data_IF_991007867133
#
_entry.id   IF_991007867133
#
_cell.length_a   1.000
_cell.length_b   1.000
_cell.length_c   1.000
_cell.angle_alpha   90.00
_cell.angle_beta   90.00
_cell.angle_gamma   90.00
#
_symmetry.space_group_name_H-M   'P 1'
#
loop_
_entity.id
_entity.type
_entity.pdbx_description
1 polymer ?
#
# COMPACT_ATOMS: atom_id res chain seq x y z
N UNK A 1 44.09 12.91 -1.48
CA UNK A 1 45.48 13.35 -1.26
C UNK A 1 45.90 14.58 -1.25
N UNK A 2 45.63 15.32 0.37
CA UNK A 2 45.84 16.51 0.87
C UNK A 2 45.43 16.26 2.21
N UNK A 3 46.85 16.82 2.68
CA UNK A 3 47.05 16.72 4.05
C UNK A 3 45.94 18.37 4.84
N UNK A 4 45.28 17.64 5.42
CA UNK A 4 45.79 17.20 7.62
C UNK A 4 45.95 19.05 8.37
N UNK A 5 45.41 19.17 9.34
CA UNK A 5 45.89 19.73 10.34
C UNK A 5 44.49 19.52 12.04
N UNK A 6 46.22 18.96 12.85
CA UNK A 6 45.84 18.50 14.12
C UNK A 6 45.28 19.05 15.48
N UNK A 7 44.06 18.58 16.15
CA UNK A 7 44.27 18.84 17.30
C UNK A 7 43.97 18.15 18.68
N UNK A 8 45.13 17.76 18.78
CA UNK A 8 45.22 16.81 20.56
C UNK A 8 44.48 17.36 21.11
N UNK A 9 43.88 16.06 22.19
CA UNK A 9 43.64 15.93 23.41
C UNK A 9 43.61 14.62 24.73
N UNK A 10 44.88 14.10 24.64
CA UNK A 10 44.90 13.27 26.17
C UNK A 10 43.53 12.88 26.74
N UNK A 11 44.33 10.91 26.77
CA UNK A 11 43.20 10.18 27.76
C UNK A 11 43.59 10.61 29.20
N UNK A 12 42.68 10.24 29.86
CA UNK A 12 43.23 9.98 31.57
C UNK A 12 42.09 8.12 31.63
N UNK A 13 42.18 7.96 32.08
CA UNK A 13 41.60 6.34 32.93
C UNK A 13 41.12 6.64 34.53
N UNK A 14 40.17 6.38 34.69
CA UNK A 14 39.74 6.50 36.00
C UNK A 14 38.98 5.49 36.59
N UNK A 15 39.49 3.99 36.66
CA UNK A 15 37.83 3.35 37.92
C UNK A 15 37.24 3.82 38.54
N UNK A 16 36.28 3.38 38.83
CA UNK A 16 35.39 3.32 40.09
C UNK A 16 34.75 1.96 40.09
N UNK A 17 34.38 1.31 41.48
CA UNK A 17 33.74 0.41 41.90
C UNK A 17 32.46 0.25 41.83
N UNK A 18 31.95 -1.02 42.12
CA UNK A 18 30.46 -1.33 42.35
C UNK A 18 30.34 -1.54 43.80
N UNK A 19 29.09 -0.69 43.88
CA UNK A 19 28.87 -0.91 45.08
C UNK A 19 27.35 -0.61 45.49
N UNK A 20 26.09 -1.59 45.93
CA UNK A 20 25.14 -1.95 46.06
C UNK A 20 24.59 -0.46 47.19
N UNK A 21 23.37 -0.35 46.93
CA UNK A 21 22.28 0.44 48.22
C UNK A 21 21.20 0.15 47.81
N UNK A 22 20.26 -1.09 48.20
CA UNK A 22 18.96 -0.57 48.00
C UNK A 22 17.90 0.15 49.03
N UNK A 23 17.16 0.92 48.71
CA UNK A 23 16.27 1.89 49.61
C UNK A 23 14.98 0.90 50.00
N UNK A 24 14.91 0.69 51.08
CA UNK A 24 13.45 0.11 51.88
C UNK A 24 12.42 1.43 51.74
N UNK A 25 11.37 0.79 51.66
CA UNK A 25 9.85 1.50 51.74
C UNK A 25 9.76 1.03 53.50
N UNK A 26 9.26 2.58 53.71
CA UNK A 26 8.36 2.03 54.92
C UNK A 26 6.82 1.80 54.89
N UNK A 27 6.51 1.07 55.81
CA UNK A 27 5.26 0.22 55.74
C UNK A 27 4.52 1.38 56.97
N UNK A 28 3.04 1.44 56.94
CA UNK A 28 2.28 1.33 57.82
C UNK A 28 1.38 2.49 58.34
N UNK A 29 0.33 2.96 57.73
CA UNK A 29 -0.93 2.83 58.45
C UNK A 29 -2.40 2.89 57.85
N UNK A 30 -3.17 1.97 58.22
CA UNK A 30 -4.63 1.66 58.18
C UNK A 30 -5.80 2.27 58.76
N UNK A 31 -6.45 3.06 58.46
CA UNK A 31 -7.80 3.82 58.77
C UNK A 31 -8.55 3.80 57.72
N UNK A 32 -9.69 2.78 58.08
CA UNK A 32 -11.15 2.65 57.80
C UNK A 32 -11.51 3.93 57.47
N UNK A 33 -12.22 4.49 56.66
CA UNK A 33 -13.46 5.70 56.45
C UNK A 33 -14.19 4.50 55.60
N UNK A 34 -15.75 4.83 56.50
CA UNK A 34 -17.05 4.86 56.16
C UNK A 34 -17.43 4.21 55.35
N UNK A 35 -18.72 3.21 54.45
CA UNK A 35 -19.21 3.11 53.41
C UNK A 35 -20.59 4.72 53.82
N UNK A 36 -20.23 5.87 53.10
CA UNK A 36 -21.40 6.59 52.56
C UNK A 36 -21.62 6.39 51.45
N UNK A 37 -22.93 5.66 51.29
CA UNK A 37 -23.79 4.85 49.78
C UNK A 37 -24.56 6.13 49.19
N UNK A 38 -24.01 6.59 48.10
CA UNK A 38 -24.57 7.66 47.29
C UNK A 38 -24.54 6.85 46.04
N UNK A 39 -25.51 6.60 45.25
CA UNK A 39 -25.66 5.93 44.02
C UNK A 39 -25.45 6.76 43.17
N UNK A 40 -23.84 6.46 42.65
CA UNK A 40 -24.11 6.92 41.72
C UNK A 40 -23.93 5.66 40.45
N UNK A 41 -25.05 5.95 39.40
CA UNK A 41 -25.07 5.00 38.15
C UNK A 41 -23.54 4.36 37.55
N UNK A 42 -23.51 2.74 38.43
CA UNK A 42 -22.60 2.50 37.22
C UNK A 42 -23.45 1.68 36.10
N UNK A 43 -23.19 1.90 35.34
CA UNK A 43 -23.85 2.44 33.95
C UNK A 43 -22.96 0.85 33.75
N UNK A 44 -24.55 -0.54 33.76
CA UNK A 44 -24.14 -1.65 33.59
C UNK A 44 -23.43 -1.97 32.58
N UNK A 45 -22.12 -2.29 32.08
CA UNK A 45 -21.31 -2.88 30.86
C UNK A 45 -21.93 -4.07 30.20
N UNK A 46 -23.26 -4.08 30.50
CA UNK A 46 -23.95 -5.49 29.92
C UNK A 46 -24.45 -5.81 28.45
N UNK A 47 -24.07 -4.94 27.78
CA UNK A 47 -24.32 -5.28 26.10
C UNK A 47 -24.17 -4.57 25.18
N UNK A 48 -22.02 -4.19 24.80
CA UNK A 48 -22.33 -3.50 23.61
C UNK A 48 -23.25 -4.13 22.51
N UNK A 49 -24.35 -3.31 21.72
CA UNK A 49 -24.91 -4.52 20.67
C UNK A 49 -24.14 -3.40 19.54
N UNK A 50 -23.49 -4.80 19.02
CA UNK A 50 -22.83 -3.92 17.52
C UNK A 50 -23.45 -3.57 16.68
N UNK A 51 -23.69 -2.17 16.09
CA UNK A 51 -24.57 -1.93 15.07
C UNK A 51 -24.43 -2.92 13.83
N UNK A 52 -25.27 -2.72 13.01
CA UNK A 52 -24.85 -3.35 11.60
C UNK A 52 -24.19 -2.24 10.64
N UNK A 53 -22.70 -2.58 10.32
CA UNK A 53 -21.98 -1.96 9.33
C UNK A 53 -23.00 -1.59 7.62
N UNK A 54 -23.27 -0.12 7.53
CA UNK A 54 -24.03 -0.04 6.57
C UNK A 54 -23.36 1.30 5.57
N UNK A 55 -22.08 1.68 6.09
CA UNK A 55 -21.35 2.87 5.02
C UNK A 55 -20.09 2.60 5.30
N UNK A 56 -19.42 2.49 3.90
CA UNK A 56 -17.79 1.78 3.85
C UNK A 56 -17.00 3.13 4.74
N UNK A 57 -17.37 4.42 4.43
CA UNK A 57 -16.48 5.34 5.12
C UNK A 57 -16.54 5.59 6.92
N UNK A 58 -16.83 4.64 7.13
CA UNK A 58 -17.40 4.74 9.12
C UNK A 58 -16.77 3.08 9.87
N UNK A 59 -15.84 2.44 8.99
CA UNK A 59 -15.77 1.37 9.57
C UNK A 59 -14.35 1.67 10.26
N UNK A 60 -14.27 1.30 11.78
CA UNK A 60 -13.06 0.82 12.34
C UNK A 60 -12.17 -0.15 12.83
N UNK A 61 -11.26 -0.60 13.02
CA UNK A 61 -11.10 -1.99 13.30
C UNK A 61 -10.15 -2.10 14.95
N UNK A 62 -10.80 -3.24 15.31
CA UNK A 62 -10.28 -3.22 16.20
C UNK A 62 -9.63 -4.76 16.61
N UNK A 63 -8.40 -5.29 16.99
CA UNK A 63 -8.00 -6.58 16.45
C UNK A 63 -8.80 -7.61 18.01
N UNK A 64 -8.46 -8.80 17.26
CA UNK A 64 -9.38 -9.96 18.82
C UNK A 64 -9.04 -10.11 19.63
N UNK A 65 -7.32 -9.86 19.86
CA UNK A 65 -6.79 -9.75 21.06
C UNK A 65 -6.99 -8.34 21.92
N UNK A 66 -7.85 -7.21 21.43
CA UNK A 66 -8.11 -6.21 22.16
C UNK A 66 -8.75 -6.29 23.11
N UNK A 67 -9.17 -6.24 24.57
CA UNK A 67 -9.30 -6.38 25.97
C UNK A 67 -11.14 -5.84 25.63
N UNK A 68 -10.99 -4.93 24.28
CA UNK A 68 -12.38 -4.54 24.04
C UNK A 68 -13.74 -5.87 23.67
N UNK A 69 -13.04 -6.93 23.30
CA UNK A 69 -13.52 -8.17 22.74
C UNK A 69 -14.60 -8.77 23.94
N UNK A 70 -13.46 -8.99 25.24
CA UNK A 70 -13.96 -9.55 26.19
C UNK A 70 -15.55 -9.00 26.98
N UNK A 71 -15.89 -7.48 26.08
CA UNK A 71 -17.08 -7.09 27.06
C UNK A 71 -18.26 -7.67 26.04
N UNK A 72 -17.45 -7.61 25.04
CA UNK A 72 -18.87 -8.30 23.57
C UNK A 72 -19.32 -9.64 24.04
N UNK A 73 -20.24 -10.03 24.82
CA UNK A 73 -20.57 -11.35 25.40
C UNK A 73 -21.72 -11.77 24.62
N UNK A 74 -21.57 -12.80 24.00
CA UNK A 74 -22.67 -13.28 22.80
C UNK A 74 -22.20 -13.61 21.54
N UNK A 75 -21.50 -12.89 20.91
CA UNK A 75 -21.11 -13.25 19.79
C UNK A 75 -19.83 -15.02 19.74
N UNK A 76 -20.04 -15.82 19.04
CA UNK A 76 -19.61 -16.91 18.55
C UNK A 76 -18.22 -16.83 18.16
N UNK A 77 -17.72 -15.83 17.46
CA UNK A 77 -17.04 -15.43 16.59
C UNK A 77 -16.37 -14.48 17.22
N UNK A 78 -14.97 -13.62 16.94
CA UNK A 78 -14.33 -12.05 17.51
C UNK A 78 -15.25 -11.37 16.90
N UNK A 79 -15.23 -10.03 17.50
CA UNK A 79 -16.23 -8.91 16.43
C UNK A 79 -15.19 -7.84 15.85
N UNK A 80 -14.54 -8.00 14.97
CA UNK A 80 -13.19 -7.20 14.64
C UNK A 80 -13.46 -5.72 13.42
N UNK A 81 -14.72 -5.61 13.07
CA UNK A 81 -14.93 -4.10 12.44
C UNK A 81 -16.55 -3.70 13.53
N UNK A 82 -16.45 -2.25 13.60
CA UNK A 82 -17.23 -1.42 14.30
C UNK A 82 -17.24 -0.29 13.65
N UNK A 83 -18.85 0.07 13.67
CA UNK A 83 -19.56 1.43 12.64
C UNK A 83 -18.77 2.54 13.73
N UNK A 84 -18.40 3.63 13.09
CA UNK A 84 -17.70 4.56 13.94
C UNK A 84 -19.06 5.77 13.57
N UNK A 85 -19.20 6.26 14.66
CA UNK A 85 -19.94 7.17 14.49
C UNK A 85 -19.79 7.99 13.73
N UNK A 86 -20.45 8.92 12.98
CA UNK A 86 -20.26 9.99 11.99
C UNK A 86 -19.25 11.06 12.71
N UNK A 87 -19.84 11.50 13.96
CA UNK A 87 -19.45 12.71 14.92
C UNK A 87 -18.11 11.88 16.04
N UNK A 88 -17.28 10.68 15.86
CA UNK A 88 -16.51 10.19 16.71
C UNK A 88 -15.24 11.52 17.12
N UNK A 89 -14.74 11.91 16.06
CA UNK A 89 -13.83 13.24 16.21
C UNK A 89 -14.37 14.48 16.59
N UNK A 90 -16.04 14.70 16.72
CA UNK A 90 -16.74 15.98 17.24
C UNK A 90 -16.90 16.07 18.68
N UNK A 91 -15.82 15.37 19.69
CA UNK A 91 -15.40 15.60 20.67
C UNK A 91 -14.15 16.61 21.39
N UNK A 92 -13.55 16.86 20.01
CA UNK A 92 -12.41 17.68 20.23
C UNK A 92 -12.29 18.22 18.99
N UNK A 93 -12.86 17.91 17.46
CA UNK A 93 -12.84 19.02 16.16
C UNK A 93 -13.59 19.41 16.34
N UNK A 94 -13.84 21.17 15.69
CA UNK A 94 -15.27 21.62 14.76
C UNK A 94 -15.59 21.13 13.57
N UNK A 95 -16.53 20.68 13.01
CA UNK A 95 -17.09 19.87 12.09
C UNK A 95 -16.47 21.08 10.91
N UNK A 96 -15.72 21.23 10.32
CA UNK A 96 -15.11 21.69 9.15
C UNK A 96 -13.23 22.11 9.31
N UNK A 97 -12.75 22.27 8.40
CA UNK A 97 -11.61 22.95 8.46
C UNK A 97 -11.53 24.33 9.46
N UNK A 98 -10.64 24.30 10.22
CA UNK A 98 -10.52 25.89 10.47
C UNK A 98 -10.56 27.08 9.36
N UNK A 99 -11.12 28.10 9.43
CA UNK A 99 -10.92 29.09 8.38
C UNK A 99 -9.78 29.88 7.97
N UNK A 100 -8.55 29.46 9.01
CA UNK A 100 -7.75 29.65 8.43
C UNK A 100 -6.97 28.57 7.70
N UNK A 101 -7.05 27.57 8.18
CA UNK A 101 -6.76 26.95 6.89
C UNK A 101 -7.22 26.36 5.43
N UNK A 102 -8.35 26.63 5.36
CA UNK A 102 -8.76 26.81 4.28
C UNK A 102 -8.05 28.02 3.70
N UNK A 103 -7.94 29.36 4.08
CA UNK A 103 -7.05 30.53 3.44
C UNK A 103 -5.43 29.81 2.94
N UNK A 104 -4.79 28.92 3.95
CA UNK A 104 -3.81 28.48 3.49
C UNK A 104 -3.77 27.80 2.51
N UNK A 105 -4.64 27.02 2.14
CA UNK A 105 -4.99 25.66 1.42
C UNK A 105 -4.89 26.34 0.00
N UNK A 106 -6.07 27.24 0.08
CA UNK A 106 -6.37 28.70 -1.22
C UNK A 106 -5.22 29.44 -1.67
N UNK A 107 -4.23 29.96 -0.53
CA UNK A 107 -3.00 30.19 -1.12
C UNK A 107 -2.01 28.83 -1.67
N UNK A 108 -1.16 27.93 -1.36
CA UNK A 108 -1.16 26.83 -1.61
C UNK A 108 -1.73 26.53 -2.78
N UNK A 109 -2.69 27.18 -3.43
CA UNK A 109 -3.68 26.64 -4.44
C UNK A 109 -4.06 25.08 -4.71
N UNK A 110 -4.32 24.15 -3.58
CA UNK A 110 -5.17 23.23 -3.25
C UNK A 110 -6.23 22.36 -4.26
N UNK A 111 -7.25 24.23 -4.21
CA UNK A 111 -8.64 23.71 -4.65
C UNK A 111 -8.49 23.92 -6.48
N UNK A 112 -7.20 24.38 -7.06
CA UNK A 112 -7.25 24.86 -8.39
C UNK A 112 -6.95 23.51 -9.24
N UNK A 113 -7.68 23.38 -10.37
CA UNK A 113 -7.56 22.92 -11.13
C UNK A 113 -7.00 23.07 -12.55
N UNK A 114 -6.79 21.98 -13.81
CA UNK A 114 -5.81 22.51 -14.97
C UNK A 114 -7.43 23.11 -15.68
N UNK A 115 -7.42 23.49 -16.94
CA UNK A 115 -8.07 23.41 -17.96
C UNK A 115 -9.61 21.83 -18.57
N UNK A 116 -10.10 22.01 -18.13
CA UNK A 116 -11.44 20.88 -18.32
C UNK A 116 -10.60 19.59 -19.30
N UNK A 117 -10.13 20.19 -20.14
CA UNK A 117 -9.61 19.66 -21.47
C UNK A 117 -8.38 18.88 -20.75
N UNK A 118 -8.00 19.49 -20.49
CA UNK A 118 -6.21 18.62 -19.46
C UNK A 118 -7.03 17.72 -18.68
N UNK A 119 -7.83 18.18 -17.61
CA UNK A 119 -8.55 17.22 -16.69
C UNK A 119 -8.85 15.93 -17.08
N UNK A 120 -9.52 16.13 -18.31
CA UNK A 120 -10.48 15.05 -18.66
C UNK A 120 -8.96 13.81 -19.53
N UNK A 121 -8.22 14.37 -20.34
CA UNK A 121 -6.99 13.57 -20.55
C UNK A 121 -6.05 12.85 -19.46
N UNK A 122 -5.66 13.62 -18.73
CA UNK A 122 -5.45 13.01 -17.54
C UNK A 122 -5.68 11.87 -16.82
N UNK A 123 -7.11 12.23 -16.47
CA UNK A 123 -7.89 11.20 -15.76
C UNK A 123 -8.16 9.80 -17.37
N UNK A 124 -8.56 10.15 -18.38
CA UNK A 124 -8.56 9.29 -18.93
C UNK A 124 -7.02 8.85 -18.83
N UNK A 125 -5.88 9.05 -18.95
CA UNK A 125 -4.96 8.11 -18.89
C UNK A 125 -3.92 7.48 -17.70
N UNK A 126 -5.03 7.94 -16.67
CA UNK A 126 -5.33 7.39 -15.36
C UNK A 126 -5.51 6.30 -15.30
N UNK A 127 -7.00 6.06 -15.79
CA UNK A 127 -7.96 4.87 -16.28
C UNK A 127 -7.67 3.54 -17.13
N UNK A 128 -6.60 4.33 -18.18
CA UNK A 128 -5.99 3.65 -19.20
C UNK A 128 -4.90 2.91 -18.93
N UNK A 129 -3.78 3.68 -17.94
CA UNK A 129 -2.59 3.27 -17.64
C UNK A 129 -2.12 2.80 -16.22
N UNK A 130 -2.67 3.34 -15.44
CA UNK A 130 -2.58 3.20 -14.21
C UNK A 130 -3.77 2.12 -13.20
N UNK A 131 -4.60 3.10 -13.76
CA UNK A 131 -5.99 1.87 -13.08
C UNK A 131 -6.11 0.27 -13.10
N UNK A 132 -5.02 -0.12 -14.20
CA UNK A 132 -5.07 -1.75 -14.59
C UNK A 132 -3.96 -2.52 -13.40
N UNK A 133 -2.96 -1.45 -12.95
CA UNK A 133 -2.23 -1.81 -11.69
C UNK A 133 -2.74 -1.49 -10.22
N UNK A 134 -3.39 0.00 -10.61
CA UNK A 134 -3.99 -0.27 -9.21
C UNK A 134 -5.51 0.16 -9.29
N UNK A 135 -6.39 -0.54 -9.19
CA UNK A 135 -8.14 -0.85 -9.76
C UNK A 135 -8.77 -0.24 -8.50
N UNK A 136 -8.04 0.90 -7.73
CA UNK A 136 -9.08 1.55 -6.40
C UNK A 136 -10.12 2.24 -6.29
N UNK A 137 -10.27 2.64 -7.51
CA UNK A 137 -11.65 3.63 -8.04
C UNK A 137 -12.37 2.97 -8.58
N UNK A 138 -13.40 2.99 -8.17
CA UNK A 138 -15.06 2.89 -8.92
C UNK A 138 -14.82 3.92 -10.23
N UNK A 139 -14.92 3.45 -11.49
CA UNK A 139 -14.35 4.17 -12.54
C UNK A 139 -15.68 4.86 -13.24
N UNK A 140 -17.15 4.20 -12.90
CA UNK A 140 -18.73 4.82 -13.02
C UNK A 140 -18.60 5.70 -12.13
N UNK A 141 -18.93 5.28 -10.96
CA UNK A 141 -19.00 6.57 -9.94
C UNK A 141 -18.23 7.73 -10.24
N UNK A 142 -17.14 7.51 -10.06
CA UNK A 142 -15.79 8.67 -10.05
C UNK A 142 -16.62 9.22 -11.48
N UNK A 143 -16.35 8.73 -12.48
CA UNK A 143 -16.74 9.62 -13.48
C UNK A 143 -18.54 10.14 -13.58
N UNK A 144 -19.60 9.34 -13.22
CA UNK A 144 -20.66 10.14 -12.86
C UNK A 144 -20.43 11.83 -11.73
N UNK A 145 -19.85 11.31 -10.62
CA UNK A 145 -19.43 12.59 -9.91
C UNK A 145 -18.89 13.99 -10.60
N UNK A 146 -17.70 13.50 -11.62
CA UNK A 146 -17.13 13.94 -12.13
C UNK A 146 -17.45 15.49 -12.96
N UNK A 147 -19.03 14.69 -13.42
CA UNK A 147 -20.00 15.19 -14.58
C UNK A 147 -20.78 16.12 -13.89
N UNK A 148 -20.70 15.90 -12.40
CA UNK A 148 -22.13 16.57 -11.47
C UNK A 148 -21.21 17.63 -10.67
N UNK A 149 -21.32 18.74 -10.97
CA UNK A 149 -20.81 19.83 -10.16
C UNK A 149 -21.82 20.30 -8.79
N UNK A 150 -22.46 19.56 -8.46
CA UNK A 150 -23.18 19.60 -7.01
C UNK A 150 -22.89 18.48 -6.53
N UNK A 151 -21.94 17.55 -6.75
CA UNK A 151 -21.82 16.28 -6.10
C UNK A 151 -20.44 15.72 -6.32
N UNK A 152 -19.16 16.61 -6.41
CA UNK A 152 -18.27 16.44 -7.49
C UNK A 152 -17.13 15.31 -6.44
N UNK A 153 -15.94 14.80 -6.98
CA UNK A 153 -15.40 13.76 -6.36
C UNK A 153 -14.58 14.77 -5.30
N UNK A 154 -13.90 14.12 -4.59
CA UNK A 154 -13.33 14.85 -3.19
C UNK A 154 -12.05 15.60 -4.40
N UNK A 155 -11.59 16.21 -3.68
CA UNK A 155 -10.16 17.42 -4.00
C UNK A 155 -8.91 16.52 -4.11
N UNK A 156 -8.90 16.51 -2.86
CA UNK A 156 -7.85 15.16 -2.61
C UNK A 156 -7.79 14.22 -3.87
N UNK A 157 -8.61 13.53 -4.13
CA UNK A 157 -8.45 12.26 -4.96
C UNK A 157 -8.52 12.94 -6.27
N UNK A 158 -9.02 14.32 -6.87
CA UNK A 158 -8.56 14.34 -8.32
C UNK A 158 -7.55 14.81 -8.12
N UNK A 159 -6.81 15.77 -6.82
CA UNK A 159 -5.55 16.02 -7.51
C UNK A 159 -4.28 14.87 -7.52
N UNK A 160 -5.06 13.81 -7.05
CA UNK A 160 -4.17 12.52 -6.56
C UNK A 160 -4.16 11.73 -7.56
N UNK A 161 -5.45 11.81 -8.90
CA UNK A 161 -5.40 11.34 -9.90
C UNK A 161 -4.85 12.03 -11.18
N UNK A 162 -5.11 13.31 -10.83
CA UNK A 162 -4.52 13.85 -11.67
C UNK A 162 -2.21 14.20 -12.13
N UNK A 163 -2.18 13.68 -10.79
CA UNK A 163 -0.85 13.40 -10.84
C UNK A 163 -0.28 12.23 -10.99
N UNK A 164 -1.20 10.62 -10.50
CA UNK A 164 -0.54 9.72 -11.49
C UNK A 164 -0.90 9.74 -13.22
N UNK A 165 -1.96 10.64 -13.85
CA UNK A 165 -2.23 10.79 -14.72
C UNK A 165 -1.13 11.44 -15.32
N UNK A 166 -0.55 12.81 -14.77
CA UNK A 166 0.56 13.63 -15.18
C UNK A 166 1.98 12.76 -15.25
N UNK A 167 1.70 11.54 -14.60
CA UNK A 167 3.24 10.94 -14.40
C UNK A 167 3.10 9.92 -15.25
N UNK A 168 2.57 9.66 -16.41
CA UNK A 168 2.66 8.86 -17.44
C UNK A 168 1.84 9.34 -18.74
N UNK A 169 1.32 10.61 -18.92
CA UNK A 169 0.55 11.48 -19.61
C UNK A 169 2.22 11.96 -20.68
N UNK A 170 1.89 11.81 -22.20
CA UNK A 170 2.68 12.57 -23.02
C UNK A 170 2.47 13.57 -24.08
N UNK A 171 1.77 14.34 -23.45
CA UNK A 171 0.76 15.42 -23.50
C UNK A 171 1.73 16.66 -23.54
N UNK A 172 1.83 17.62 -24.59
CA UNK A 172 3.02 18.32 -24.74
C UNK A 172 2.67 19.81 -23.82
N UNK A 173 1.27 20.05 -23.30
CA UNK A 173 1.00 21.13 -22.49
C UNK A 173 1.07 21.24 -21.16
N UNK A 174 1.90 19.94 -20.57
CA UNK A 174 2.42 19.34 -19.24
C UNK A 174 4.11 19.61 -19.21
N UNK A 175 5.18 19.37 -20.57
CA UNK A 175 6.19 19.48 -20.29
C UNK A 175 6.81 20.97 -20.48
N UNK A 176 7.49 21.17 -18.96
CA UNK A 176 8.60 22.29 -18.94
C UNK A 176 9.58 21.90 -18.63
N UNK A 177 10.87 22.52 -19.56
CA UNK A 177 12.18 21.92 -19.93
C UNK A 177 11.85 20.80 -20.88
N UNK A 178 11.15 20.13 -21.54
CA UNK A 178 11.11 18.56 -21.66
C UNK A 178 10.59 17.70 -20.71
N UNK A 179 10.42 18.34 -19.68
CA UNK A 179 9.90 17.07 -18.64
C UNK A 179 8.34 17.32 -18.19
N UNK A 180 7.90 16.31 -17.60
CA UNK A 180 6.56 16.39 -16.48
C UNK A 180 6.52 16.99 -15.23
N UNK A 181 7.96 16.74 -14.72
CA UNK A 181 8.15 16.51 -13.34
C UNK A 181 7.15 17.76 -12.96
N UNK A 182 7.44 19.35 -13.53
CA UNK A 182 7.28 20.20 -13.05
C UNK A 182 5.60 19.98 -12.96
N UNK A 183 4.81 19.68 -13.39
CA UNK A 183 3.65 19.64 -13.17
C UNK A 183 3.10 18.76 -12.43
N UNK A 184 3.56 17.07 -12.01
CA UNK A 184 3.72 16.23 -11.48
C UNK A 184 3.79 16.89 -9.95
N UNK A 185 4.86 17.34 -10.01
CA UNK A 185 5.32 17.82 -8.50
C UNK A 185 3.89 19.12 -8.10
N UNK A 186 3.49 19.68 -8.99
CA UNK A 186 2.68 21.02 -8.84
C UNK A 186 1.26 19.77 -8.04
N UNK A 187 0.83 18.89 -9.09
CA UNK A 187 -0.31 18.19 -8.50
C UNK A 187 -0.23 17.50 -6.76
N UNK A 188 0.88 17.10 -6.72
CA UNK A 188 1.40 16.47 -5.88
C UNK A 188 1.03 17.32 -4.00
N UNK A 189 2.20 18.42 -4.65
CA UNK A 189 2.15 19.69 -3.71
C UNK A 189 0.37 20.00 -3.36
N UNK A 190 -0.51 20.06 -4.05
CA UNK A 190 -1.72 20.58 -4.11
C UNK A 190 -2.41 19.53 -3.29
N UNK A 191 -2.30 17.99 -3.56
CA UNK A 191 -2.65 17.03 -2.72
C UNK A 191 -2.17 16.62 -1.67
N UNK A 192 -0.99 16.90 -1.24
CA UNK A 192 -0.59 16.91 -0.06
C UNK A 192 -0.79 17.94 0.78
N UNK A 193 -0.84 19.21 0.50
CA UNK A 193 -1.41 20.12 1.19
C UNK A 193 -2.78 19.84 1.52
N UNK A 194 -3.45 19.59 0.73
CA UNK A 194 -5.07 18.94 1.45
C UNK A 194 -5.09 17.53 2.41
N UNK A 195 -3.99 16.60 2.55
CA UNK A 195 -4.17 15.26 3.41
C UNK A 195 -3.05 16.06 4.32
N UNK A 196 -2.27 17.07 4.61
CA UNK A 196 -1.76 17.44 5.77
C UNK A 196 -2.83 18.30 6.26
N UNK A 197 -3.79 18.83 5.98
CA UNK A 197 -4.61 19.31 6.56
C UNK A 197 -5.75 18.57 7.10
N UNK A 198 -5.87 17.30 7.10
CA UNK A 198 -7.08 16.44 7.62
C UNK A 198 -8.19 16.54 6.59
N UNK A 199 -8.37 17.55 5.22
CA UNK A 199 -9.28 17.58 4.69
C UNK A 199 -10.23 16.87 4.05
N UNK A 200 -9.51 15.16 3.71
CA UNK A 200 -10.31 13.58 3.38
C UNK A 200 -11.26 13.15 5.29
N UNK A 201 -12.62 13.13 4.94
CA UNK A 201 -13.27 12.74 5.41
C UNK A 201 -13.35 11.34 5.12
N UNK A 202 -13.78 10.49 4.17
CA UNK A 202 -13.76 9.33 3.42
C UNK A 202 -12.85 8.81 3.45
N UNK A 203 -12.72 7.58 4.88
CA UNK A 203 -11.57 7.07 5.00
C UNK A 203 -11.47 5.69 3.54
N UNK A 204 -12.18 5.43 2.60
CA UNK A 204 -11.97 4.85 1.53
C UNK A 204 -11.09 5.65 0.62
N UNK A 205 -11.72 7.02 0.30
CA UNK A 205 -11.05 8.31 -0.31
C UNK A 205 -9.67 8.51 0.47
N UNK A 206 -9.02 8.47 1.81
CA UNK A 206 -8.10 8.68 1.66
C UNK A 206 -7.17 7.96 1.76
N UNK A 207 -7.41 6.86 1.71
CA UNK A 207 -6.64 5.19 1.35
C UNK A 207 -6.28 5.24 -0.04
N UNK A 208 -6.86 5.68 -1.04
CA UNK A 208 -7.46 5.51 -2.46
C UNK A 208 -6.28 7.05 -2.67
N UNK A 209 -6.10 7.98 -1.86
CA UNK A 209 -5.34 9.24 -2.10
C UNK A 209 -4.16 9.08 -1.62
N UNK A 210 -3.88 8.27 -0.64
CA UNK A 210 -2.32 7.85 -0.32
C UNK A 210 -1.30 7.05 -1.14
N UNK A 211 -2.32 5.88 -1.85
CA UNK A 211 -1.74 4.78 -3.05
C UNK A 211 -1.62 5.64 -3.47
N UNK A 212 -2.07 6.84 -4.32
CA UNK A 212 -1.93 7.70 -5.38
C UNK A 212 -0.92 8.56 -5.19
N UNK A 213 -0.95 9.17 -4.38
CA UNK A 213 1.20 10.07 -3.74
C UNK A 213 1.49 9.39 -4.13
N UNK A 214 1.92 7.82 -4.08
CA UNK A 214 2.96 6.99 -4.29
C UNK A 214 3.55 6.98 -5.65
N UNK A 215 2.82 8.13 -6.47
CA UNK A 215 3.19 8.08 -8.21
C UNK A 215 4.13 9.30 -8.12
N UNK A 216 4.03 10.06 -7.14
CA UNK A 216 5.22 11.15 -7.14
C UNK A 216 6.45 10.72 -6.98
N UNK A 217 7.48 10.81 -7.10
CA UNK A 217 9.07 10.71 -7.00
C UNK A 217 9.91 11.78 -7.61
N UNK A 218 10.66 13.02 -6.41
CA UNK A 218 11.02 13.86 -7.05
C UNK A 218 12.98 13.32 -7.14
N UNK A 219 13.27 12.18 -7.50
CA UNK A 219 14.56 11.60 -7.82
C UNK A 219 15.20 10.98 -6.84
N UNK A 220 16.16 10.41 -6.72
CA UNK A 220 17.41 9.37 -6.19
C UNK A 220 17.06 10.17 -4.93
N UNK A 221 17.48 11.15 -4.66
CA UNK A 221 17.98 12.27 -3.32
C UNK A 221 16.67 12.17 -2.47
N UNK A 222 15.55 12.03 -3.01
CA UNK A 222 14.53 11.85 -2.37
C UNK A 222 13.59 10.88 -1.50
N UNK A 223 14.37 10.57 -0.12
CA UNK A 223 14.20 8.84 0.13
C UNK A 223 13.11 9.32 1.13
N UNK A 224 12.68 10.60 1.67
CA UNK A 224 11.70 10.36 2.86
C UNK A 224 10.68 10.69 2.39
N UNK A 225 10.33 11.08 1.51
CA UNK A 225 8.56 10.53 0.72
C UNK A 225 8.62 9.94 -0.47
N UNK A 226 9.08 9.10 -0.91
CA UNK A 226 8.76 8.33 -2.21
C UNK A 226 7.91 7.19 -2.14
N UNK A 227 7.53 6.92 -3.13
CA UNK A 227 6.76 5.25 -3.24
C UNK A 227 6.77 4.56 -2.10
N UNK A 228 7.34 4.37 -1.61
CA UNK A 228 7.78 3.22 -0.37
C UNK A 228 6.98 3.75 0.66
N UNK A 229 7.18 5.11 1.07
CA UNK A 229 6.78 5.82 2.23
C UNK A 229 4.99 6.10 2.30
N UNK A 230 4.67 6.18 1.21
CA UNK A 230 2.76 6.48 0.91
C UNK A 230 2.44 5.32 0.60
N UNK A 231 3.24 3.80 0.28
CA UNK A 231 2.47 2.55 0.44
C UNK A 231 2.55 1.84 1.75
N UNK A 232 3.24 2.47 2.59
CA UNK A 232 3.88 1.69 4.04
C UNK A 232 2.86 2.28 4.98
N UNK A 233 2.14 4.49 4.83
CA UNK A 233 1.71 4.78 4.88
C UNK A 233 0.09 4.15 4.60
N UNK A 234 -0.09 4.32 3.57
CA UNK A 234 -1.53 3.77 2.84
C UNK A 234 -1.90 2.11 3.67
N UNK A 235 -1.00 1.46 4.13
CA UNK A 235 -1.58 0.03 4.74
C UNK A 235 -1.35 0.49 6.03
N UNK A 236 -1.09 0.98 6.80
CA UNK A 236 -1.19 1.15 8.00
C UNK A 236 -2.38 1.87 8.31
N UNK A 237 -2.91 2.66 7.67
CA UNK A 237 -4.39 2.86 7.41
C UNK A 237 -5.04 2.48 7.06
N UNK A 238 -4.90 1.46 6.52
CA UNK A 238 -6.27 0.48 5.52
C UNK A 238 -6.38 -0.63 6.69
N UNK A 239 -4.97 -1.09 7.17
CA UNK A 239 -5.30 -1.92 8.40
C UNK A 239 -5.66 -1.27 9.85
N UNK A 240 -6.00 0.20 9.86
CA UNK A 240 -6.69 0.87 11.06
C UNK A 240 -8.04 0.78 10.56
N UNK A 241 -8.53 0.62 9.19
CA UNK A 241 -9.97 0.66 8.84
C UNK A 241 -10.30 -0.79 8.63
N UNK A 242 -9.15 -1.85 8.86
CA UNK A 242 -9.83 -3.68 8.53
C UNK A 242 -10.03 -3.44 7.63
N UNK A 243 -9.70 -2.71 6.71
CA UNK A 243 -9.54 -3.24 5.10
C UNK A 243 -8.80 -4.95 4.84
N UNK A 244 -7.89 -5.63 5.64
CA UNK A 244 -7.49 -6.84 5.77
C UNK A 244 -8.13 -7.65 6.37
N UNK A 245 -9.44 -6.92 6.72
CA UNK A 245 -10.79 -8.04 7.35
C UNK A 245 -12.12 -8.18 6.29
N UNK A 246 -12.32 -9.31 6.24
CA UNK A 246 -13.21 -9.86 5.67
C UNK A 246 -14.70 -9.04 5.71
N UNK A 247 -15.45 -8.40 4.97
CA UNK A 247 -16.96 -7.50 5.10
C UNK A 247 -18.23 -8.30 4.59
N UNK A 248 -17.60 -9.80 3.75
CA UNK A 248 -19.05 -10.41 3.17
C UNK A 248 -20.01 -10.34 4.10
N UNK A 249 -20.36 -10.39 5.44
CA UNK A 249 -21.31 -10.91 6.28
C UNK A 249 -21.78 -8.90 6.68
N UNK A 250 -21.29 -8.03 5.84
CA UNK A 250 -21.87 -6.40 6.27
C UNK A 250 -22.79 -6.14 5.48
N UNK A 251 -23.43 -5.33 5.97
CA UNK A 251 -24.85 -4.66 5.32
C UNK A 251 -24.52 -3.97 4.20
N UNK A 252 -22.86 -3.96 3.76
CA UNK A 252 -22.69 -2.60 2.48
C UNK A 252 -23.21 -3.46 1.28
N UNK A 253 -23.11 -2.32 0.27
CA UNK A 253 -23.24 -3.16 -1.41
C UNK A 253 -22.00 -3.90 -1.95
N UNK A 254 -22.23 -4.44 -2.87
CA UNK A 254 -21.60 -5.59 -3.43
C UNK A 254 -20.85 -5.35 -3.90
N UNK A 255 -20.79 -3.42 -4.69
CA UNK A 255 -20.12 -3.04 -5.41
C UNK A 255 -18.92 -2.02 -3.95
N UNK A 256 -18.92 -1.82 -3.04
CA UNK A 256 -17.98 -1.28 -2.15
C UNK A 256 -17.46 -2.33 -1.38
N UNK A 257 -18.11 -3.72 -1.50
CA UNK A 257 -17.05 -4.75 -0.69
C UNK A 257 -15.94 -5.00 -1.80
N UNK A 258 -16.19 -4.98 -2.65
CA UNK A 258 -15.56 -5.51 -4.07
C UNK A 258 -14.55 -4.38 -4.05
N UNK A 259 -15.24 -3.19 -3.77
CA UNK A 259 -13.99 -2.21 -3.79
C UNK A 259 -12.69 -2.09 -3.07
N UNK A 260 -13.21 -2.53 -2.13
CA UNK A 260 -12.57 -2.66 -0.37
C UNK A 260 -11.60 -3.40 -1.18
N UNK A 261 -12.36 -5.24 -1.05
CA UNK A 261 -11.19 -5.71 -2.02
C UNK A 261 -10.15 -5.72 -2.95
N UNK A 262 -10.43 -5.16 -3.99
CA UNK A 262 -9.52 -4.23 -5.15
C UNK A 262 -8.59 -3.95 -4.43
N UNK A 263 -8.73 -2.89 -3.21
CA UNK A 263 -7.85 -1.63 -2.43
C UNK A 263 -6.70 -2.56 -1.64
N UNK A 264 -7.31 -3.52 -1.10
CA UNK A 264 -6.49 -4.56 -0.13
C UNK A 264 -5.46 -5.12 -0.91
N UNK A 265 -6.35 -6.03 -2.02
CA UNK A 265 -4.95 -6.63 -3.02
C UNK A 265 -3.97 -5.63 -3.92
N UNK A 266 -4.33 -4.26 -3.63
CA UNK A 266 -3.79 -3.01 -4.52
C UNK A 266 -2.48 -3.03 -3.96
N UNK A 267 -3.05 -3.03 -2.06
CA UNK A 267 -1.71 -3.10 -0.87
C UNK A 267 -0.63 -3.58 -0.91
N UNK A 268 -1.53 -5.58 -1.10
CA UNK A 268 -0.52 -6.00 -0.84
C UNK A 268 0.08 -6.23 -2.07
N UNK A 269 0.13 -6.21 -3.34
CA UNK A 269 0.80 -6.33 -4.63
C UNK A 269 2.18 -4.98 -4.21
N UNK A 270 1.42 -4.05 -3.97
CA UNK A 270 2.33 -2.61 -4.00
C UNK A 270 3.57 -3.01 -2.71
N UNK A 271 3.42 -3.90 -1.66
CA UNK A 271 4.37 -4.08 -0.39
C UNK A 271 5.16 -5.00 -1.46
N UNK A 272 4.78 -5.89 -2.25
CA UNK A 272 5.73 -6.87 -2.36
C UNK A 272 6.79 -6.53 -3.54
N UNK A 273 6.17 -5.81 -4.59
CA UNK A 273 6.22 -5.10 -5.39
C UNK A 273 7.86 -4.18 -5.32
N UNK A 274 7.60 -3.54 -4.02
CA UNK A 274 8.15 -2.43 -3.57
C UNK A 274 9.69 -3.11 -2.72
N UNK A 275 9.46 -4.15 -2.06
CA UNK A 275 10.47 -5.30 -1.54
C UNK A 275 11.04 -5.50 -2.33
N UNK A 276 11.08 -6.17 -3.22
CA UNK A 276 11.69 -6.59 -4.72
C UNK A 276 12.62 -5.64 -4.95
N UNK A 277 11.86 -4.24 -5.38
CA UNK A 277 12.46 -3.51 -6.01
C UNK A 277 13.41 -2.43 -5.56
N UNK A 278 13.04 -2.34 -4.37
CA UNK A 278 14.22 -1.92 -3.62
C UNK A 278 14.92 -2.20 -2.06
N UNK A 279 14.83 -3.86 -1.98
CA UNK A 279 15.51 -4.61 -1.03
C UNK A 279 14.99 -4.64 0.33
N UNK A 280 13.61 -4.22 0.13
CA UNK A 280 13.34 -4.16 1.72
C UNK A 280 12.34 -5.39 2.07
N UNK A 281 12.08 -5.17 3.53
CA UNK A 281 11.33 -6.07 3.95
C UNK A 281 9.25 -5.69 3.86
N UNK A 282 8.47 -7.24 2.97
CA UNK A 282 7.63 -7.07 2.98
C UNK A 282 7.06 -6.90 4.80
N UNK A 283 5.99 -6.13 4.50
CA UNK A 283 5.14 -4.86 5.74
C UNK A 283 3.48 -6.06 5.85
N UNK A 284 3.01 -6.43 5.12
CA UNK A 284 1.69 -6.98 5.41
C UNK A 284 1.77 -9.01 5.23
N UNK A 285 1.44 -9.05 6.59
CA UNK A 285 1.45 -10.84 7.03
C UNK A 285 -0.14 -11.76 6.13
N UNK A 286 0.03 -12.24 5.50
CA UNK A 286 -1.51 -13.08 4.83
C UNK A 286 -1.82 -13.51 6.31
N UNK A 287 -1.25 -14.26 7.00
CA UNK A 287 -1.90 -14.80 8.61
C UNK A 287 -2.52 -13.99 9.05
N UNK A 288 -2.25 -12.60 9.12
CA UNK A 288 -3.32 -11.84 9.89
C UNK A 288 -4.45 -11.64 9.25
N UNK A 289 -4.45 -12.01 7.71
CA UNK A 289 -5.75 -11.43 6.73
C UNK A 289 -7.12 -12.93 6.67
N UNK A 290 -8.15 -12.18 6.41
CA UNK A 290 -8.94 -13.38 6.28
C UNK A 290 -9.84 -12.91 4.90
N UNK A 291 -9.15 -11.86 3.89
CA UNK A 291 -10.23 -10.89 2.59
C UNK A 291 -9.66 -12.43 1.83
N UNK A 292 -10.76 -12.81 0.93
CA UNK A 292 -10.60 -13.63 0.21
C UNK A 292 -9.95 -12.86 -1.12
N UNK A 293 -9.15 -14.04 -1.98
CA UNK A 293 -8.84 -13.63 -2.96
C UNK A 293 -9.26 -13.26 -4.23
N UNK A 294 -8.70 -12.27 -5.01
CA UNK A 294 -9.61 -11.04 -5.72
C UNK A 294 -10.10 -12.15 -7.07
N UNK A 295 -11.08 -12.21 -7.78
CA UNK A 295 -11.89 -12.41 -8.56
C UNK A 295 -12.48 -11.88 -9.75
N UNK A 296 -12.77 -12.29 -10.96
CA UNK A 296 -13.16 -11.15 -11.56
C UNK A 296 -14.52 -10.47 -11.68
N UNK A 297 -15.36 -11.21 -10.63
CA UNK A 297 -16.53 -10.38 -10.19
C UNK A 297 -16.30 -9.48 -9.20
N UNK A 298 -14.83 -9.20 -8.82
CA UNK A 298 -14.78 -8.10 -7.73
C UNK A 298 -13.95 -6.99 -8.95
N UNK A 299 -14.47 -7.11 -10.02
CA UNK A 299 -14.09 -6.12 -11.35
C UNK A 299 -15.81 -5.72 -11.62
N UNK A 300 -16.57 -5.94 -10.77
CA UNK A 300 -18.11 -5.59 -11.63
C UNK A 300 -18.39 -4.01 -10.48
N UNK A 301 -18.51 -2.93 -10.96
CA UNK A 301 -18.22 -1.74 -10.44
C UNK A 301 -19.77 -1.01 -10.45
N UNK A 302 -20.85 -1.83 -10.46
CA UNK A 302 -22.34 -1.46 -10.55
C UNK A 302 -23.16 -2.31 -9.72
N UNK A 303 -24.05 -2.38 -8.71
CA UNK A 303 -24.72 -3.17 -8.30
C UNK A 303 -26.56 -3.67 -8.98
N UNK A 304 -26.70 -4.66 -8.70
CA UNK A 304 -28.15 -4.95 -9.98
C UNK A 304 -27.77 -4.98 -11.54
N UNK A 305 -28.76 -3.98 -12.01
CA UNK A 305 -28.65 -4.41 -13.20
C UNK A 305 -28.64 -2.79 -14.10
N UNK A 306 -28.10 -2.09 -13.35
CA UNK A 306 -27.67 -1.04 -13.57
C UNK A 306 -26.54 -1.21 -14.70
N UNK A 307 -26.65 0.14 -15.63
CA UNK A 307 -26.02 -0.20 -16.89
C UNK A 307 -24.30 0.10 -16.73
N UNK A 308 -23.41 -0.79 -16.84
CA UNK A 308 -21.96 -0.28 -16.96
C UNK A 308 -21.55 0.65 -17.60
N UNK A 309 -21.41 1.64 -17.77
CA UNK A 309 -21.38 2.68 -18.89
C UNK A 309 -19.56 2.82 -18.90
N UNK A 310 -18.68 2.07 -18.04
CA UNK A 310 -17.34 1.88 -18.53
C UNK A 310 -17.04 0.31 -18.04
N UNK A 311 -16.92 -0.71 -18.80
CA UNK A 311 -16.94 -1.95 -18.92
C UNK A 311 -15.61 -1.95 -18.65
N UNK A 312 -14.82 -3.11 -17.51
CA UNK A 312 -13.36 -3.29 -17.49
C UNK A 312 -13.37 -4.16 -18.26
N UNK A 313 -11.77 -4.03 -19.12
CA UNK A 313 -11.16 -4.23 -19.97
C UNK A 313 -10.78 -6.13 -19.35
N UNK A 314 -10.84 -7.05 -20.24
CA UNK A 314 -10.68 -8.84 -19.59
C UNK A 314 -9.38 -8.69 -19.32
N UNK A 315 -8.54 -8.34 -20.21
CA UNK A 315 -7.31 -8.11 -20.19
C UNK A 315 -6.43 -7.71 -18.67
N UNK A 316 -7.26 -6.44 -18.81
CA UNK A 316 -6.68 -5.59 -17.20
C UNK A 316 -6.82 -6.41 -15.76
N UNK A 317 -8.64 -6.64 -15.67
CA UNK A 317 -9.03 -7.99 -14.90
C UNK A 317 -7.83 -9.19 -14.59
N UNK A 318 -7.53 -9.53 -16.01
CA UNK A 318 -6.88 -10.94 -15.63
C UNK A 318 -5.22 -10.67 -15.24
N UNK A 319 -4.94 -9.80 -15.99
CA UNK A 319 -3.48 -9.29 -15.73
C UNK A 319 -3.30 -8.47 -13.96
N UNK A 320 -4.26 -7.94 -13.69
CA UNK A 320 -4.43 -8.08 -12.14
C UNK A 320 -4.71 -9.30 -11.17
N UNK A 321 -5.28 -10.09 -11.53
CA UNK A 321 -5.63 -11.57 -10.92
C UNK A 321 -4.15 -12.32 -10.87
N UNK A 322 -3.59 -12.28 -12.13
CA UNK A 322 -2.41 -13.06 -12.18
C UNK A 322 -1.12 -12.25 -11.49
N UNK A 323 -1.54 -11.36 -11.20
CA UNK A 323 -0.35 -10.10 -10.59
C UNK A 323 -0.05 -10.30 -9.48
N UNK A 324 -1.13 -10.32 -8.64
CA UNK A 324 -1.72 -10.87 -6.89
C UNK A 324 -1.33 -12.14 -6.70
N UNK A 325 -1.78 -13.21 -7.96
CA UNK A 325 -1.21 -14.68 -7.12
C UNK A 325 0.50 -14.75 -8.00
N UNK A 326 1.28 -13.91 -8.48
CA UNK A 326 2.66 -13.89 -8.66
C UNK A 326 2.84 -13.29 -7.27
N UNK A 327 2.18 -12.00 -6.63
CA UNK A 327 3.12 -11.32 -6.00
C UNK A 327 3.20 -12.38 -4.21
N UNK A 328 2.07 -13.20 -4.39
CA UNK A 328 1.71 -14.61 -3.08
C UNK A 328 3.25 -14.98 -3.26
N UNK A 329 3.86 -15.40 -4.45
CA UNK A 329 5.53 -16.18 -4.70
C UNK A 329 6.42 -15.45 -4.28
N UNK A 330 6.13 -14.15 -4.87
CA UNK A 330 7.22 -12.87 -4.49
C UNK A 330 7.49 -12.85 -2.94
N UNK A 331 6.53 -12.65 -2.24
CA UNK A 331 6.26 -12.58 -0.30
C UNK A 331 7.30 -13.59 0.12
N UNK A 332 6.80 -15.10 -0.60
CA UNK A 332 8.06 -16.03 0.01
C UNK A 332 9.49 -15.96 -0.36
N UNK A 333 9.56 -15.64 -1.96
CA UNK A 333 10.93 -15.54 -2.01
C UNK A 333 11.48 -14.27 -1.34
N UNK A 334 11.22 -13.19 -0.90
CA UNK A 334 11.85 -11.92 -0.10
C UNK A 334 11.86 -12.47 1.13
N UNK A 335 10.98 -13.09 1.66
CA UNK A 335 10.86 -13.80 3.10
C UNK A 335 12.07 -14.43 3.17
N UNK A 336 12.45 -15.59 2.03
CA UNK A 336 13.30 -16.24 1.94
C UNK A 336 15.09 -15.95 2.11
N UNK A 337 15.02 -14.84 1.34
CA UNK A 337 16.64 -14.04 0.89
C UNK A 337 16.88 -13.20 2.26
N UNK A 338 15.67 -12.72 3.09
CA UNK A 338 15.74 -11.85 3.97
C UNK A 338 16.03 -13.22 5.03
N UNK A 339 16.03 -14.39 5.31
CA UNK A 339 16.08 -15.04 6.49
C UNK A 339 17.48 -16.22 5.64
N UNK A 340 17.79 -16.31 4.78
CA UNK A 340 19.17 -16.74 4.04
C UNK A 340 20.61 -15.98 4.74
N UNK A 341 20.11 -14.70 4.41
CA UNK A 341 21.39 -13.47 4.93
C UNK A 341 21.68 -14.19 6.69
N UNK A 342 20.59 -14.32 7.28
CA UNK A 342 20.89 -14.64 8.95
C UNK A 342 21.26 -16.16 9.37
N UNK A 343 20.92 -17.50 9.02
CA UNK A 343 21.58 -18.25 9.02
C UNK A 343 20.74 -19.39 7.76
N UNK A 344 22.43 -19.97 7.76
CA UNK A 344 22.50 -20.67 6.26
C UNK A 344 21.52 -22.64 6.17
N UNK A 345 20.92 -22.27 6.04
CA UNK A 345 20.06 -23.99 6.00
C UNK A 345 18.53 -23.64 5.77
N UNK A 346 18.05 -23.57 4.21
CA UNK A 346 16.61 -24.24 3.46
C UNK A 346 17.10 -24.65 1.98
N UNK A 347 17.63 -25.49 1.81
CA UNK A 347 16.93 -25.94 0.04
C UNK A 347 16.24 -25.88 -0.27
N UNK A 348 15.49 -26.95 0.16
CA UNK A 348 14.44 -27.64 0.26
C UNK A 348 13.60 -26.39 -0.16
N UNK A 349 13.20 -25.47 0.64
CA UNK A 349 12.17 -24.44 0.81
C UNK A 349 12.00 -23.34 -0.83
N UNK A 350 13.85 -23.43 -1.75
CA UNK A 350 13.79 -22.71 -2.64
C UNK A 350 13.29 -23.64 -3.50
N UNK A 351 13.74 -24.54 -3.71
CA UNK A 351 13.54 -25.86 -4.80
C UNK A 351 11.41 -25.95 -4.84
N UNK A 352 10.98 -25.71 -3.16
CA UNK A 352 9.46 -25.61 -3.63
C UNK A 352 9.08 -24.26 -3.81
N UNK A 353 9.85 -23.38 -4.13
CA UNK A 353 9.24 -22.01 -4.77
C UNK A 353 9.46 -21.58 -6.13
N UNK A 354 10.91 -22.36 -6.48
CA UNK A 354 10.79 -22.07 -8.07
C UNK A 354 9.82 -23.04 -8.67
N UNK A 355 9.36 -24.64 -7.96
CA UNK A 355 8.59 -25.40 -8.21
C UNK A 355 6.84 -24.69 -8.38
N UNK A 356 6.63 -23.97 -7.58
CA UNK A 356 5.39 -23.52 -7.31
C UNK A 356 5.40 -21.91 -8.71
N UNK A 357 6.64 -21.44 -8.98
CA UNK A 357 6.85 -20.14 -10.02
C UNK A 357 6.48 -21.04 -10.95
N UNK A 358 7.50 -21.80 -11.43
CA UNK A 358 7.62 -22.95 -12.98
C UNK A 358 5.72 -22.81 -13.28
N UNK A 359 5.11 -23.67 -12.10
CA UNK A 359 3.44 -23.95 -11.99
C UNK A 359 2.59 -22.45 -12.24
N UNK A 360 3.12 -21.77 -11.61
CA UNK A 360 1.94 -19.95 -11.69
C UNK A 360 2.31 -19.96 -13.74
N UNK A 361 3.94 -20.09 -14.12
CA UNK A 361 3.53 -19.95 -15.50
C UNK A 361 3.02 -20.60 -16.21
N UNK A 362 3.00 -21.62 -16.35
CA UNK A 362 2.19 -22.99 -16.46
C UNK A 362 1.06 -22.92 -16.82
N UNK A 363 0.59 -22.48 -15.56
CA UNK A 363 -1.09 -22.10 -15.42
C UNK A 363 -1.61 -20.45 -15.64
N UNK A 364 -0.72 -20.04 -16.08
CA UNK A 364 -0.83 -18.26 -16.51
C UNK A 364 -1.77 -18.60 -17.70
N UNK A 365 -2.68 -17.92 -17.91
CA UNK A 365 -3.63 -17.78 -19.08
C UNK A 365 -3.20 -17.60 -20.39
N UNK A 366 -3.49 -17.83 -21.41
CA UNK A 366 -3.19 -17.88 -22.98
C UNK A 366 -2.47 -16.19 -23.08
N UNK A 367 -3.92 -15.58 -22.68
CA UNK A 367 -3.94 -13.79 -22.99
C UNK A 367 -2.86 -13.21 -22.12
N UNK A 368 -2.48 -13.74 -21.17
CA UNK A 368 -1.39 -13.32 -19.84
C UNK A 368 0.35 -14.17 -20.24
N UNK A 369 0.36 -14.45 -21.41
CA UNK A 369 1.77 -15.11 -21.32
C UNK A 369 2.48 -14.59 -22.02
N UNK A 370 3.57 -14.52 -22.11
CA UNK A 370 4.82 -13.21 -22.65
C UNK A 370 5.18 -14.73 -24.39
N UNK A 371 4.89 -13.69 -24.89
CA UNK A 371 6.28 -14.12 -26.23
C UNK A 371 6.25 -13.06 -26.73
N UNK A 372 7.73 -13.13 -27.22
CA UNK A 372 8.58 -11.56 -28.06
C UNK A 372 7.52 -11.35 -29.51
N UNK A 373 7.08 -12.41 -29.78
CA UNK A 373 6.46 -12.18 -31.01
C UNK A 373 4.86 -11.37 -31.08
N UNK A 374 4.24 -12.00 -30.25
CA UNK A 374 3.21 -11.63 -30.08
C UNK A 374 2.48 -11.24 -28.82
N UNK A 375 3.47 -10.44 -28.01
CA UNK A 375 2.69 -9.94 -26.40
C UNK A 375 2.11 -8.84 -26.59
N UNK A 376 1.44 -8.75 -25.38
CA UNK A 376 0.11 -7.70 -24.39
C UNK A 376 1.15 -6.96 -23.85
N UNK A 377 1.16 -5.83 -23.86
CA UNK A 377 2.01 -4.92 -22.96
C UNK A 377 1.91 -5.02 -21.55
N UNK A 378 0.90 -5.67 -20.86
CA UNK A 378 0.93 -6.24 -19.69
C UNK A 378 1.16 -7.43 -19.26
N UNK A 379 1.10 -8.34 -19.78
CA UNK A 379 2.04 -9.77 -20.15
C UNK A 379 3.43 -9.60 -19.78
N UNK A 380 3.78 -8.52 -20.63
CA UNK A 380 5.29 -8.22 -20.18
C UNK A 380 5.30 -7.26 -18.92
N UNK A 381 4.51 -6.75 -18.17
CA UNK A 381 4.49 -6.16 -17.00
C UNK A 381 4.95 -7.22 -16.14
N UNK A 382 4.07 -8.20 -16.49
CA UNK A 382 3.64 -9.16 -15.52
C UNK A 382 5.00 -10.25 -15.85
N UNK A 383 5.56 -10.54 -16.57
CA UNK A 383 6.74 -11.36 -17.20
C UNK A 383 7.88 -10.78 -16.37
N UNK A 384 8.27 -9.08 -16.41
CA UNK A 384 9.22 -8.32 -15.92
C UNK A 384 8.96 -8.87 -14.13
N UNK A 385 8.02 -8.98 -13.48
CA UNK A 385 7.91 -9.17 -12.07
C UNK A 385 8.10 -10.14 -11.61
N UNK A 386 7.48 -11.92 -12.76
CA UNK A 386 8.14 -12.88 -12.56
C UNK A 386 9.49 -13.25 -12.65
N UNK A 387 10.57 -12.43 -13.58
CA UNK A 387 12.06 -12.98 -13.87
C UNK A 387 12.34 -12.20 -12.64
N UNK A 388 12.13 -10.67 -12.43
CA UNK A 388 12.70 -9.96 -11.29
C UNK A 388 12.49 -11.28 -9.54
N UNK A 389 11.51 -11.81 -9.79
CA UNK A 389 11.30 -12.99 -8.64
C UNK A 389 12.25 -14.15 -8.74
N UNK A 390 12.53 -14.96 -9.79
CA UNK A 390 13.55 -15.46 -9.86
C UNK A 390 14.39 -14.93 -10.00
N UNK A 391 15.23 -14.04 -10.60
CA UNK A 391 16.57 -13.72 -10.55
C UNK A 391 16.74 -13.81 -8.83
N UNK A 392 15.97 -12.80 -8.11
CA UNK A 392 16.15 -13.05 -6.64
C UNK A 392 16.05 -13.74 -5.49
N UNK A 393 15.53 -15.08 -6.22
CA UNK A 393 15.09 -16.76 -6.01
C UNK A 393 17.03 -17.37 -6.44
N UNK A 394 17.34 -17.55 -7.34
CA UNK A 394 18.42 -17.48 -7.79
C UNK A 394 19.79 -17.37 -7.30
N UNK A 395 19.47 -15.99 -6.60
CA UNK A 395 20.82 -15.09 -6.13
C UNK A 395 20.66 -15.93 -4.44
N UNK A 396 19.21 -15.90 -4.08
CA UNK A 396 19.28 -16.33 -2.59
C UNK A 396 19.50 -17.86 -2.73
N UNK A 397 19.76 -18.53 -3.90
CA UNK A 397 20.26 -19.95 -3.82
C UNK A 397 21.75 -20.03 -3.98
N UNK A 398 22.93 -18.97 -4.47
CA UNK A 398 23.82 -19.34 -4.70
C UNK A 398 24.77 -19.61 -3.53
N UNK A 399 25.56 -20.28 -2.94
CA UNK A 399 26.86 -19.95 -2.24
C UNK A 399 27.32 -19.27 -1.84
N UNK A 400 27.61 -18.21 -2.84
CA UNK A 400 29.09 -17.66 -3.18
C UNK A 400 28.38 -15.62 -2.95
N UNK A 401 27.33 -15.64 -2.33
CA UNK A 401 27.18 -14.40 -1.55
C UNK A 401 27.71 -13.78 -0.12
N UNK A 402 28.56 -15.09 -0.07
CA UNK A 402 29.36 -14.44 1.42
C UNK A 402 30.82 -14.37 1.58
N UNK A 403 31.56 -14.97 0.23
CA UNK A 403 32.97 -14.63 0.38
C UNK A 403 32.98 -14.34 -1.78
N UNK A 404 32.13 -13.97 -2.68
CA UNK A 404 32.85 -13.48 -3.98
C UNK A 404 33.05 -12.46 -4.37
N UNK A 405 32.72 -11.33 -3.44
CA UNK A 405 33.10 -9.56 -3.42
C UNK A 405 34.58 -9.30 -3.11
N UNK A 406 35.30 -10.67 -2.95
CA UNK A 406 36.59 -10.16 -2.74
C UNK A 406 37.59 -10.94 -4.06
N UNK A 407 37.03 -11.78 -4.55
CA UNK A 407 37.95 -12.15 -5.48
C UNK A 407 37.65 -12.72 -6.90
N UNK A 408 38.15 -11.39 -7.58
CA UNK A 408 37.10 -11.33 -9.15
C UNK A 408 37.83 -12.32 -9.82
N UNK A 409 37.53 -13.23 -10.75
CA UNK A 409 38.13 -14.31 -11.41
C UNK A 409 38.56 -15.84 -11.61
N UNK A 410 37.23 -16.31 -10.96
CA UNK A 410 37.18 -17.33 -11.92
C UNK A 410 35.75 -18.60 -11.75
N UNK A 411 35.32 -19.22 -12.41
CA UNK A 411 34.02 -19.95 -12.67
C UNK A 411 32.78 -19.29 -13.04
N UNK A 412 32.49 -19.74 -14.34
CA UNK A 412 31.54 -19.50 -15.35
C UNK A 412 30.70 -20.67 -15.11
N UNK A 413 31.53 -21.61 -14.15
CA UNK A 413 29.97 -23.10 -14.73
C UNK A 413 28.35 -22.98 -13.95
N UNK A 414 27.93 -22.17 -13.31
CA UNK A 414 26.59 -22.53 -12.64
C UNK A 414 25.84 -21.33 -12.68
N UNK A 415 25.78 -19.95 -14.05
CA UNK A 415 25.19 -19.19 -13.93
C UNK A 415 24.34 -19.38 -14.94
N UNK A 416 23.41 -20.31 -15.05
CA UNK A 416 22.37 -20.42 -15.82
C UNK A 416 21.23 -20.17 -15.36
N UNK A 417 20.63 -19.95 -14.44
CA UNK A 417 19.37 -19.35 -13.88
C UNK A 417 19.13 -18.22 -13.76
N UNK A 418 19.80 -17.12 -13.12
CA UNK A 418 20.19 -15.90 -12.50
C UNK A 418 20.29 -14.68 -14.05
N UNK A 419 21.36 -15.56 -14.95
CA UNK A 419 21.62 -14.89 -16.11
C UNK A 419 20.42 -15.22 -16.89
N UNK A 420 19.64 -16.43 -17.24
CA UNK A 420 18.72 -16.05 -18.24
C UNK A 420 17.25 -15.54 -17.94
N UNK A 421 16.89 -15.20 -16.23
CA UNK A 421 16.08 -14.56 -15.85
C UNK A 421 16.27 -13.18 -16.35
N UNK A 422 17.70 -12.82 -15.88
CA UNK A 422 17.95 -11.13 -16.49
C UNK A 422 17.97 -11.32 -17.97
N UNK A 423 18.51 -11.91 -19.14
CA UNK A 423 18.30 -11.69 -19.72
C UNK A 423 16.96 -11.44 -20.50
N UNK A 424 16.33 -12.47 -19.90
CA UNK A 424 14.78 -12.04 -20.41
C UNK A 424 13.86 -10.42 -20.04
N UNK A 425 14.46 -10.49 -18.50
CA UNK A 425 14.26 -8.89 -18.32
C UNK A 425 14.73 -7.93 -19.36
N UNK A 426 15.84 -8.20 -19.82
CA UNK A 426 16.40 -7.33 -21.08
C UNK A 426 15.51 -7.50 -22.47
N UNK A 427 15.14 -8.39 -22.72
CA UNK A 427 14.36 -8.48 -24.22
C UNK A 427 13.02 -8.69 -23.94
N UNK A 428 12.84 -8.17 -22.80
CA UNK A 428 11.31 -7.67 -22.44
C UNK A 428 11.52 -6.29 -22.72
N UNK A 429 12.30 -5.68 -22.22
CA UNK A 429 11.97 -4.26 -21.74
C UNK A 429 12.16 -3.68 -23.25
N UNK A 430 13.67 -4.46 -24.07
CA UNK A 430 13.30 -4.14 -25.58
C UNK A 430 12.21 -3.94 -26.98
N UNK A 431 11.65 -5.36 -26.42
CA UNK A 431 10.19 -5.46 -27.47
C UNK A 431 9.18 -5.03 -27.06
N UNK A 432 9.14 -4.32 -25.53
CA UNK A 432 8.25 -3.10 -25.49
C UNK A 432 8.93 -1.59 -25.54
N UNK A 433 9.76 -1.26 -25.54
CA UNK A 433 10.79 -0.05 -26.80
C UNK A 433 10.21 0.18 -27.82
N UNK A 434 10.75 -0.78 -28.84
CA UNK A 434 10.31 -1.25 -29.89
C UNK A 434 8.55 -1.00 -30.22
N UNK A 435 7.97 -0.71 -29.62
CA UNK A 435 6.03 -0.42 -30.05
C UNK A 435 5.74 0.69 -29.63
N UNK A 436 7.13 1.68 -29.28
CA UNK A 436 6.69 3.32 -28.92
C UNK A 436 7.23 4.04 -30.39
#
# INVERSE_FOLDING_TARGET
MILARHGKREHTTAQRDYSSNCISAPASSTQAYQTSSQQDGVMSLTKLNVLPITSAGHVGYIGESAGFNLLLRGSQSPVVHFPMPRNTLAFSIPAGLDPLEIQILKRRGAFVLPPKTLCDDLIETYFAWAHPIVPVINRTKFMSQYRDPKNPPSMLLIQCILLAGARISTNSQLMVDGSTSTAVATFYRRAKALYDADYERDRITLVQSMLLMGWYWAGPDDIIKNMFYWSQSAIAVAQNFGLHRSMENSGLSISEKRLRKRIWWTLFTRDRALAVGLGQSVSINLDDCDVDLIAEDDFIEHDGNDIDEYPQDPIHVEFFIQYVKLCKLIGLVVSKYSKLSRQGQDCDDINSIDTALSKWKQECPVAMRWDRSKHHFWSGILYLHYFSARCLLHRASSPRNRKALQDTKQSYGSRDGTVRAANMITSIVEALSDRQ
#
